data_IF_676050447706
#
_entry.id   IF_676050447706
#
_cell.length_a   1.000
_cell.length_b   1.000
_cell.length_c   1.000
_cell.angle_alpha   90.00
_cell.angle_beta   90.00
_cell.angle_gamma   90.00
#
_symmetry.space_group_name_H-M   'P 1'
#
loop_
_entity.id
_entity.type
_entity.pdbx_description
1 polymer ?
#
# COMPACT_ATOMS: atom_id res chain seq x y z
N UNK A 1 -13.83 -26.65 43.77
CA UNK A 1 -13.96 -26.90 42.64
C UNK A 1 -14.67 -25.83 41.80
N UNK A 2 -14.59 -24.64 41.46
CA UNK A 2 -15.28 -24.12 40.76
C UNK A 2 -14.55 -23.08 40.02
N UNK A 3 -13.98 -23.22 38.90
CA UNK A 3 -13.32 -22.35 38.23
C UNK A 3 -13.95 -21.54 37.36
N UNK A 4 -13.78 -20.12 37.68
CA UNK A 4 -14.27 -19.04 37.00
C UNK A 4 -13.72 -18.79 35.66
N UNK A 5 -14.43 -19.76 34.39
CA UNK A 5 -13.36 -19.74 33.25
C UNK A 5 -14.27 -18.06 32.82
N UNK A 6 -13.21 -17.38 32.80
CA UNK A 6 -13.33 -15.69 32.05
C UNK A 6 -13.76 -15.78 30.52
N UNK A 7 -15.06 -15.67 30.62
CA UNK A 7 -15.22 -15.67 29.01
C UNK A 7 -14.57 -14.41 28.59
N UNK A 8 -13.19 -14.91 27.21
CA UNK A 8 -12.89 -13.71 27.10
C UNK A 8 -13.72 -13.03 26.09
N UNK A 9 -14.79 -11.96 26.03
CA UNK A 9 -14.82 -11.27 24.81
C UNK A 9 -13.75 -11.30 24.10
N UNK A 10 -13.92 -12.13 22.91
CA UNK A 10 -12.90 -11.68 22.10
C UNK A 10 -13.95 -10.82 21.10
N UNK A 11 -13.77 -9.39 21.30
CA UNK A 11 -14.41 -8.68 20.40
C UNK A 11 -13.91 -8.79 19.21
N UNK A 12 -14.90 -9.18 18.03
CA UNK A 12 -14.41 -9.36 16.76
C UNK A 12 -14.23 -7.99 16.56
N UNK A 13 -12.83 -7.84 16.03
CA UNK A 13 -11.81 -6.59 15.73
C UNK A 13 -13.27 -7.01 14.16
N UNK A 14 -13.50 -5.34 14.11
CA UNK A 14 -14.20 -5.22 12.37
C UNK A 14 -13.46 -5.89 11.60
N UNK A 15 -14.21 -6.53 10.59
CA UNK A 15 -13.57 -7.12 9.32
C UNK A 15 -12.93 -6.45 8.18
N UNK A 16 -13.46 -5.32 8.48
CA UNK A 16 -12.09 -3.66 8.25
C UNK A 16 -11.02 -3.47 8.77
N UNK A 17 -11.40 -3.76 9.83
CA UNK A 17 -10.04 -3.54 10.83
C UNK A 17 -8.83 -4.38 10.63
N UNK A 18 -9.59 -5.47 10.45
CA UNK A 18 -8.42 -6.83 9.95
C UNK A 18 -7.81 -7.03 8.36
N UNK A 19 -8.80 -6.49 8.13
CA UNK A 19 -8.55 -5.67 6.62
C UNK A 19 -7.31 -4.90 6.09
N UNK A 20 -7.41 -3.84 6.90
CA UNK A 20 -6.93 -2.82 6.29
C UNK A 20 -5.42 -3.39 7.42
N UNK A 21 -5.37 -3.67 8.82
CA UNK A 21 -4.11 -4.33 8.76
C UNK A 21 -3.11 -5.19 8.29
N UNK A 22 -3.74 -6.30 7.32
CA UNK A 22 -3.43 -7.46 6.64
C UNK A 22 -2.86 -6.33 5.18
N UNK A 23 -3.16 -5.53 4.59
CA UNK A 23 -2.79 -4.52 3.83
C UNK A 23 -1.41 -4.25 4.52
N UNK A 24 -1.59 -3.10 5.57
CA UNK A 24 -0.43 -2.76 6.04
C UNK A 24 1.29 -3.27 6.10
N UNK A 25 0.90 -4.91 6.27
CA UNK A 25 1.72 -5.47 6.32
C UNK A 25 2.49 -5.64 4.90
N UNK A 26 1.06 -6.19 4.19
CA UNK A 26 1.50 -6.42 2.84
C UNK A 26 1.84 -5.19 1.80
N UNK A 27 1.55 -4.19 2.41
CA UNK A 27 2.30 -2.63 1.57
C UNK A 27 3.87 -3.18 2.37
N UNK A 28 3.97 -3.33 3.92
CA UNK A 28 5.88 -3.39 4.25
C UNK A 28 6.44 -4.20 3.60
N UNK A 29 5.50 -5.48 3.21
CA UNK A 29 6.48 -6.57 2.38
C UNK A 29 6.64 -6.85 1.16
N UNK A 30 5.77 -6.59 0.44
CA UNK A 30 5.99 -5.88 -1.05
C UNK A 30 6.76 -4.84 -0.90
N UNK A 31 7.38 -4.14 -0.02
CA UNK A 31 8.28 -2.87 -0.54
C UNK A 31 9.41 -3.20 -0.06
N UNK A 32 9.64 -4.27 0.82
CA UNK A 32 11.03 -4.69 1.13
C UNK A 32 11.07 -6.18 -0.10
N UNK A 33 10.49 -6.79 -0.28
CA UNK A 33 10.63 -7.34 -1.69
C UNK A 33 11.20 -6.88 -3.07
N UNK A 34 10.25 -5.31 -2.98
CA UNK A 34 11.35 -4.83 -3.94
C UNK A 34 12.14 -3.74 -3.55
N UNK A 35 13.74 -4.23 -4.02
CA UNK A 35 15.30 -4.74 -3.75
C UNK A 35 15.91 -2.95 -3.63
N UNK A 36 15.14 -2.04 -2.67
CA UNK A 36 15.75 -0.39 -2.68
C UNK A 36 15.20 0.43 -4.38
N UNK A 37 15.11 -0.06 -5.22
CA UNK A 37 15.31 0.50 -7.09
C UNK A 37 14.03 0.98 -7.32
N UNK A 38 13.61 1.96 -8.11
CA UNK A 38 13.35 3.20 -8.66
C UNK A 38 11.77 2.18 -8.64
N UNK A 39 11.51 1.22 -9.19
CA UNK A 39 10.33 0.36 -8.41
C UNK A 39 9.68 0.88 -7.30
N UNK A 40 10.51 0.05 -6.16
CA UNK A 40 10.08 0.32 -4.84
C UNK A 40 9.59 1.68 -4.26
N UNK A 41 10.17 2.67 -4.72
CA UNK A 41 10.20 3.88 -5.01
C UNK A 41 8.76 4.91 -5.33
N UNK A 42 8.34 4.50 -6.42
CA UNK A 42 7.07 4.68 -7.49
C UNK A 42 5.50 3.59 -6.56
N UNK A 43 6.29 2.41 -5.57
CA UNK A 43 5.03 1.72 -5.32
C UNK A 43 4.77 2.09 -3.59
N UNK A 44 6.00 2.41 -3.18
CA UNK A 44 5.65 2.96 -1.80
C UNK A 44 5.30 4.69 -1.77
N UNK A 45 5.62 5.95 -2.69
CA UNK A 45 4.89 7.25 -3.32
C UNK A 45 3.23 6.64 -3.45
N UNK A 46 2.83 5.23 -4.30
CA UNK A 46 1.41 5.33 -4.68
C UNK A 46 0.51 4.74 -3.36
N UNK A 47 1.38 3.75 -2.64
CA UNK A 47 1.12 3.43 -1.24
C UNK A 47 0.74 4.53 -0.31
N UNK A 48 1.67 5.50 -0.57
CA UNK A 48 1.62 6.77 0.35
C UNK A 48 -0.02 7.50 0.11
N UNK A 49 0.18 7.47 -1.19
CA UNK A 49 -1.44 8.26 -1.32
C UNK A 49 -2.68 7.71 -1.57
N UNK A 50 -2.33 5.95 -1.14
CA UNK A 50 -3.65 5.58 -1.02
C UNK A 50 -4.11 5.60 0.36
N UNK A 51 -2.83 5.42 1.56
CA UNK A 51 -2.85 6.00 2.50
C UNK A 51 -3.33 7.21 3.18
N UNK A 52 -3.34 8.45 2.28
CA UNK A 52 -3.22 9.91 2.84
C UNK A 52 -4.89 9.56 2.30
N UNK A 53 -5.83 9.13 1.18
CA UNK A 53 -6.86 8.97 0.86
C UNK A 53 -7.94 8.19 2.06
N UNK A 54 -6.94 6.68 2.35
CA UNK A 54 -7.83 6.29 3.60
C UNK A 54 -8.11 7.13 5.00
N UNK A 55 -6.65 7.85 5.26
CA UNK A 55 -6.81 8.65 6.30
C UNK A 55 -8.07 9.89 6.14
N UNK A 56 -7.88 10.42 4.64
CA UNK A 56 -9.07 11.63 4.87
C UNK A 56 -10.22 11.16 4.85
N UNK A 57 -10.85 9.93 4.35
CA UNK A 57 -11.93 9.10 4.88
C UNK A 57 -12.04 9.10 5.83
N UNK A 58 -11.06 8.42 6.71
CA UNK A 58 -10.66 7.63 8.51
C UNK A 58 -11.27 9.28 8.98
N UNK A 59 -11.12 10.63 8.86
CA UNK A 59 -11.08 11.77 9.75
C UNK A 59 -12.18 12.51 9.08
N UNK A 60 -12.96 12.16 7.90
CA UNK A 60 -13.97 13.01 7.32
C UNK A 60 -15.52 11.82 7.96
N UNK A 61 -14.98 10.62 7.62
CA UNK A 61 -16.44 10.25 8.49
C UNK A 61 -15.84 8.63 9.73
N UNK A 62 -15.75 9.15 10.60
CA UNK A 62 -14.93 8.01 11.90
C UNK A 62 -15.83 6.71 12.66
N UNK A 63 -17.42 7.69 12.11
CA UNK A 63 -18.66 7.01 12.77
C UNK A 63 -19.61 6.49 12.19
N UNK A 64 -19.44 6.13 10.91
CA UNK A 64 -20.70 5.85 9.87
C UNK A 64 -19.91 4.94 8.38
N UNK A 65 -18.87 4.58 8.13
CA UNK A 65 -18.45 3.48 7.37
C UNK A 65 -19.59 3.10 6.42
N UNK A 66 -19.30 3.58 4.94
CA UNK A 66 -20.26 3.76 4.42
C UNK A 66 -20.08 2.42 3.16
N UNK A 67 -21.10 1.86 2.45
CA UNK A 67 -20.35 0.39 1.52
C UNK A 67 -19.41 1.00 0.75
N UNK A 68 -19.26 2.02 0.20
CA UNK A 68 -18.33 2.74 -0.81
C UNK A 68 -17.11 3.03 0.02
N UNK A 69 -16.64 3.28 1.35
CA UNK A 69 -15.36 2.92 1.95
C UNK A 69 -14.54 1.98 2.24
N UNK A 70 -15.85 0.26 2.76
CA UNK A 70 -15.48 -1.03 2.76
C UNK A 70 -15.18 -1.24 1.32
N UNK A 71 -15.68 -0.93 -0.18
CA UNK A 71 -14.67 -1.25 -1.41
C UNK A 71 -13.84 -0.34 -1.68
N UNK A 72 -13.98 1.15 -1.55
CA UNK A 72 -12.46 1.83 -1.50
C UNK A 72 -10.95 1.06 -0.44
N UNK A 73 -11.72 0.20 0.55
CA UNK A 73 -10.37 -0.03 1.32
C UNK A 73 -10.19 -1.67 0.93
N UNK A 74 -10.81 -2.63 0.46
CA UNK A 74 -10.76 -3.51 -0.39
C UNK A 74 -10.08 -3.78 -1.94
N UNK A 75 -10.76 -3.07 -2.65
CA UNK A 75 -10.02 -2.46 -4.08
C UNK A 75 -8.75 -1.43 -4.46
N UNK A 76 -9.23 -0.20 -3.55
CA UNK A 76 -8.06 0.65 -3.60
C UNK A 76 -6.52 -0.31 -3.68
N UNK A 77 -5.72 -1.02 -2.76
CA UNK A 77 -4.76 -1.60 -2.97
C UNK A 77 -4.30 -2.08 -4.44
N UNK A 78 -4.77 -2.62 -4.91
CA UNK A 78 -5.56 -3.41 -6.34
C UNK A 78 -5.62 -2.18 -7.54
N UNK A 79 -5.93 -1.04 -6.93
CA UNK A 79 -5.91 -0.06 -8.12
C UNK A 79 -4.47 0.96 -8.08
N UNK A 80 -4.14 1.30 -6.67
CA UNK A 80 -2.52 1.51 -6.26
C UNK A 80 -1.85 0.55 -7.28
N UNK A 81 -1.79 -0.91 -7.03
CA UNK A 81 -1.04 -1.60 -8.07
C UNK A 81 -1.33 -1.46 -9.41
N UNK A 82 -2.23 -1.62 -10.17
CA UNK A 82 -2.47 -1.24 -11.24
C UNK A 82 -2.11 -0.03 -11.67
N UNK A 83 -2.00 0.97 -10.92
CA UNK A 83 -1.05 2.53 -11.77
C UNK A 83 0.35 2.41 -11.11
N UNK A 84 0.70 1.44 -10.55
CA UNK A 84 2.15 1.75 -10.15
C UNK A 84 2.80 1.31 -10.63
N UNK A 85 2.34 0.04 -11.42
CA UNK A 85 2.91 -0.73 -12.72
C UNK A 85 3.57 -0.06 -13.62
N UNK A 86 2.78 0.39 -14.46
CA UNK A 86 3.04 1.04 -15.60
C UNK A 86 3.78 2.50 -15.47
N UNK A 87 3.83 3.19 -14.25
CA UNK A 87 4.42 4.03 -13.82
C UNK A 87 6.37 4.02 -13.48
N UNK A 88 5.86 2.89 -12.57
CA UNK A 88 7.22 2.36 -12.48
C UNK A 88 7.94 1.85 -13.96
N UNK A 89 6.88 1.03 -14.83
CA UNK A 89 8.20 0.56 -16.13
C UNK A 89 8.31 1.87 -16.63
N UNK A 90 7.55 3.35 -17.12
CA UNK A 90 8.21 4.41 -17.77
C UNK A 90 8.91 5.19 -16.67
N UNK A 91 8.92 5.29 -15.31
CA UNK A 91 10.20 5.53 -14.64
C UNK A 91 11.75 4.67 -14.83
N UNK A 92 11.67 3.99 -15.01
CA UNK A 92 12.66 2.70 -15.06
C UNK A 92 13.38 2.95 -16.96
N UNK A 93 12.70 3.18 -17.84
CA UNK A 93 12.68 3.17 -19.20
C UNK A 93 13.73 4.60 -19.04
N UNK A 94 13.22 5.89 -18.38
CA UNK A 94 13.97 7.22 -18.50
C UNK A 94 15.48 6.90 -17.39
N UNK A 95 14.90 6.37 -16.78
CA UNK A 95 16.53 6.00 -16.07
C UNK A 95 17.01 5.36 -16.22
N UNK A 96 17.09 4.45 -17.18
CA UNK A 96 17.61 3.50 -18.11
C UNK A 96 18.67 4.04 -19.02
N UNK A 97 17.37 4.51 -19.89
CA UNK A 97 18.50 5.27 -20.82
C UNK A 97 19.65 6.37 -20.30
N UNK A 98 19.93 7.15 -19.19
CA UNK A 98 20.70 8.04 -18.58
C UNK A 98 22.24 7.43 -18.37
N UNK A 99 22.48 5.89 -18.01
CA UNK A 99 23.35 5.57 -17.70
C UNK A 99 24.13 5.06 -19.28
N UNK A 100 22.91 4.54 -20.24
CA UNK A 100 23.90 4.70 -21.62
C UNK A 100 24.01 5.98 -22.35
N UNK A 101 23.82 6.67 -22.16
CA UNK A 101 24.07 8.28 -22.49
C UNK A 101 25.38 8.86 -21.47
N UNK A 102 24.93 8.57 -20.27
CA UNK A 102 26.91 8.56 -20.02
C UNK A 102 27.89 8.18 -20.14
N UNK A 103 27.75 6.65 -20.48
CA UNK A 103 28.61 6.00 -20.99
C UNK A 103 29.01 6.26 -22.58
N UNK A 104 28.47 6.62 -23.32
CA UNK A 104 28.43 7.42 -24.59
C UNK A 104 29.45 8.85 -24.67
N UNK A 105 28.63 9.68 -23.73
CA UNK A 105 29.39 11.09 -23.19
C UNK A 105 31.16 10.32 -23.13
N UNK A 106 30.89 9.66 -21.71
CA UNK A 106 32.16 9.41 -21.17
C UNK A 106 33.59 8.69 -22.43
N UNK A 107 33.18 8.00 -23.64
CA UNK A 107 33.68 7.72 -24.55
C UNK A 107 34.05 8.23 -26.05
N UNK A 108 33.72 9.62 -25.77
CA UNK A 108 34.55 10.59 -26.51
C UNK A 108 35.22 11.60 -25.69
#
# INVERSE_FOLDING_TARGET
>A
MSSAVSSTKRTPMSPVLRAGLMQICLTVFTGLILDGGIVSRVFLQASLGFWCGVLLIAFRRWESPTKTDVVYLRHGLWGVLVISFPIAEQFTELSGGMPYLMQALRRR
#
